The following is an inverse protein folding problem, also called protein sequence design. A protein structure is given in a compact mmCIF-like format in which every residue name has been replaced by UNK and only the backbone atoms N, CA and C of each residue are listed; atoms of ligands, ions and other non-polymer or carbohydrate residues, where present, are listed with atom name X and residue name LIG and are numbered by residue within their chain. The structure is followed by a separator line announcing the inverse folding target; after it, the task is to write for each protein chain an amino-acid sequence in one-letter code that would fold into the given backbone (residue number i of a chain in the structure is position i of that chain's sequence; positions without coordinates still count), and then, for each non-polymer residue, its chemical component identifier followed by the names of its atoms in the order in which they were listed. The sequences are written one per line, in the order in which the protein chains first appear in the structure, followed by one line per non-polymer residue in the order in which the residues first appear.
data_IF_630573791085
#
_entry.id   IF_630573791085
#
_cell.length_a   1.000
_cell.length_b   1.000
_cell.length_c   1.000
_cell.angle_alpha   90.00
_cell.angle_beta   90.00
_cell.angle_gamma   90.00
#
_symmetry.space_group_name_H-M   'P 1'
#
loop_
_entity.id
_entity.type
_entity.pdbx_description
1 polymer ?
#
# COMPACT_ATOMS: atom_id res chain seq x y z
N UNK A 1 -25.08 -32.04 7.90
CA UNK A 1 -24.64 -30.88 7.70
C UNK A 1 -24.63 -29.82 8.74
N UNK A 2 -23.95 -30.20 9.55
CA UNK A 2 -23.46 -29.31 11.25
C UNK A 2 -23.08 -27.80 11.14
N UNK A 3 -24.06 -26.98 11.08
CA UNK A 3 -23.66 -25.40 11.11
C UNK A 3 -22.77 -25.53 12.61
N UNK A 4 -21.05 -24.91 12.18
CA UNK A 4 -20.48 -24.98 13.49
C UNK A 4 -20.82 -23.32 14.11
N UNK A 5 -21.13 -23.44 15.45
CA UNK A 5 -21.25 -22.17 16.48
C UNK A 5 -20.14 -22.16 16.93
N UNK A 6 -19.59 -20.49 16.28
CA UNK A 6 -18.92 -19.57 16.36
C UNK A 6 -18.99 -19.80 18.43
N UNK A 7 -18.10 -19.62 19.22
CA UNK A 7 -17.84 -19.40 20.77
C UNK A 7 -18.26 -17.84 20.73
N UNK A 8 -19.61 -17.96 21.34
CA UNK A 8 -19.67 -16.23 22.27
C UNK A 8 -18.77 -16.13 23.39
N UNK A 9 -17.83 -15.85 23.66
CA UNK A 9 -16.98 -15.61 24.87
C UNK A 9 -16.95 -13.67 24.72
N UNK A 10 -17.55 -13.29 25.56
CA UNK A 10 -18.72 -11.65 25.81
C UNK A 10 -17.49 -11.32 26.44
N UNK A 11 -16.95 -10.42 25.25
CA UNK A 11 -15.81 -9.50 25.70
C UNK A 11 -16.18 -8.91 24.72
N UNK A 12 -16.43 -7.30 25.10
CA UNK A 12 -16.90 -6.24 24.16
C UNK A 12 -15.67 -5.61 23.37
N UNK A 13 -15.81 -6.19 22.39
CA UNK A 13 -14.74 -5.70 21.05
C UNK A 13 -15.35 -4.29 20.52
N UNK A 14 -14.06 -3.95 21.02
CA UNK A 14 -14.42 -1.97 20.74
C UNK A 14 -14.01 -2.59 19.52
N UNK A 15 -14.85 -1.40 18.52
CA UNK A 15 -14.63 -1.15 17.06
C UNK A 15 -13.39 -1.54 16.16
N UNK A 16 -12.19 -0.70 17.01
CA UNK A 16 -11.04 -0.80 16.89
C UNK A 16 -10.15 -2.50 16.96
N UNK A 17 -10.07 -3.29 17.95
CA UNK A 17 -9.25 -4.10 17.94
C UNK A 17 -10.09 -5.05 16.60
N UNK A 18 -11.30 -4.61 16.22
CA UNK A 18 -11.88 -5.87 15.25
C UNK A 18 -11.01 -5.46 14.39
N UNK A 19 -11.30 -4.46 13.33
CA UNK A 19 -10.40 -3.63 12.37
C UNK A 19 -9.21 -3.86 11.99
N UNK A 20 -8.23 -3.76 13.55
CA UNK A 20 -6.85 -5.08 13.65
C UNK A 20 -6.47 -6.23 13.31
N UNK A 21 -7.65 -6.65 13.82
CA UNK A 21 -7.33 -8.27 13.47
C UNK A 21 -8.23 -8.63 12.20
N UNK A 22 -8.65 -8.03 11.33
CA UNK A 22 -9.07 -8.11 10.12
C UNK A 22 -7.61 -7.70 8.78
N UNK A 23 -7.28 -6.37 9.14
CA UNK A 23 -6.17 -6.11 8.88
C UNK A 23 -4.88 -7.05 8.89
N UNK A 24 -4.74 -7.32 10.05
CA UNK A 24 -3.41 -8.55 10.06
C UNK A 24 -3.93 -9.91 9.69
N UNK A 25 -4.93 -9.97 9.91
CA UNK A 25 -5.28 -11.27 8.29
C UNK A 25 -5.56 -11.28 7.12
N UNK A 26 -6.13 -10.06 6.84
CA UNK A 26 -5.53 -10.04 5.40
C UNK A 26 -3.99 -10.08 5.08
N UNK A 27 -3.08 -9.24 5.87
CA UNK A 27 -1.90 -9.50 5.54
C UNK A 27 -1.20 -10.95 5.96
N UNK A 28 -1.38 -11.85 6.15
CA UNK A 28 -1.43 -12.77 6.48
C UNK A 28 -1.95 -13.79 5.44
N UNK A 29 -3.34 -13.70 4.85
CA UNK A 29 -4.03 -14.70 3.82
C UNK A 29 -2.89 -14.19 2.57
N UNK A 30 -2.43 -12.60 2.52
CA UNK A 30 -1.45 -12.28 1.36
C UNK A 30 -0.44 -13.09 0.75
N UNK A 31 0.10 -13.42 2.54
CA UNK A 31 1.93 -14.00 2.54
C UNK A 31 1.16 -15.87 2.10
N UNK A 32 0.10 -16.27 2.66
CA UNK A 32 0.23 -17.97 2.76
C UNK A 32 -0.52 -18.08 1.26
N UNK A 33 -1.24 -17.51 0.14
CA UNK A 33 -1.44 -17.41 -1.10
C UNK A 33 -0.72 -18.03 -1.88
N UNK A 34 -0.85 -19.23 -2.33
CA UNK A 34 0.17 -19.90 -3.08
C UNK A 34 0.26 -18.89 -4.97
N UNK A 35 -0.61 -17.99 -4.94
CA UNK A 35 -0.56 -16.61 -5.95
C UNK A 35 -1.15 -15.61 -5.74
N UNK A 36 -0.93 -14.44 -5.99
CA UNK A 36 -1.88 -13.85 -6.66
C UNK A 36 -1.62 -13.34 -8.03
N UNK A 37 -2.96 -12.79 -8.77
CA UNK A 37 -2.71 -11.96 -10.00
C UNK A 37 -3.74 -11.03 -10.12
N UNK A 38 -3.63 -9.82 -9.78
CA UNK A 38 -4.93 -8.57 -10.45
C UNK A 38 -4.28 -7.64 -11.79
N UNK A 39 -5.07 -6.99 -12.34
CA UNK A 39 -4.89 -6.14 -13.12
C UNK A 39 -5.59 -4.81 -11.30
N UNK A 40 -4.93 -3.42 -12.27
CA UNK A 40 -4.58 -2.59 -11.25
C UNK A 40 -5.18 -1.32 -12.21
N UNK A 41 -6.06 -0.47 -11.31
CA UNK A 41 -6.90 0.67 -11.62
C UNK A 41 -6.38 1.62 -11.01
N UNK A 42 -5.94 2.52 -11.05
CA UNK A 42 -5.15 3.53 -10.17
C UNK A 42 -5.30 5.37 -10.73
N UNK A 43 -5.44 5.78 -9.59
CA UNK A 43 -5.90 6.83 -9.34
C UNK A 43 -4.53 8.03 -8.91
N UNK A 44 -3.71 9.47 -9.51
CA UNK A 44 -3.25 10.12 -8.64
C UNK A 44 -3.40 11.55 -8.66
N UNK A 45 -3.38 12.04 -7.27
CA UNK A 45 -3.94 13.29 -7.71
C UNK A 45 -1.98 14.03 -7.38
N UNK A 46 -1.40 14.72 -8.50
CA UNK A 46 -0.45 15.97 -9.06
C UNK A 46 -1.00 16.97 -8.52
N UNK A 47 0.76 17.63 -8.20
CA UNK A 47 0.88 19.27 -7.91
C UNK A 47 -0.27 19.84 -9.09
N UNK A 48 -0.95 20.98 -8.29
CA UNK A 48 -1.58 21.40 -9.43
C UNK A 48 -2.89 20.97 -9.78
N UNK A 49 -3.71 19.99 -9.13
CA UNK A 49 -4.95 19.49 -9.36
C UNK A 49 -4.91 19.17 -10.43
N UNK A 50 -3.55 18.59 -11.33
CA UNK A 50 -3.75 17.14 -12.53
C UNK A 50 -3.86 16.08 -11.36
N UNK A 51 -4.72 15.14 -12.65
CA UNK A 51 -5.19 13.80 -12.13
C UNK A 51 -4.64 13.22 -13.13
N UNK A 52 -3.58 11.73 -12.38
CA UNK A 52 -3.43 10.68 -13.57
C UNK A 52 -3.69 9.19 -13.03
N UNK A 53 -4.70 8.66 -13.97
CA UNK A 53 -4.84 7.69 -14.07
C UNK A 53 -4.63 7.05 -15.27
N UNK A 54 -4.59 5.43 -14.44
CA UNK A 54 -3.41 4.56 -14.85
C UNK A 54 -4.02 3.29 -14.86
N UNK A 55 -3.66 2.36 -15.29
CA UNK A 55 -3.82 0.65 -15.18
C UNK A 55 -2.12 0.10 -15.22
N UNK A 56 -2.40 -0.80 -14.37
CA UNK A 56 -0.96 -1.95 -13.87
C UNK A 56 -1.49 -2.96 -13.85
N UNK A 57 -0.43 -3.50 -13.24
CA UNK A 57 -0.95 -5.51 -12.98
C UNK A 57 0.67 -5.58 -11.40
N UNK A 58 -0.75 -6.70 -11.09
CA UNK A 58 0.17 -7.07 -9.64
C UNK A 58 0.04 -8.64 -9.81
N UNK A 59 0.99 -9.07 -9.17
CA UNK A 59 1.47 -10.18 -9.65
C UNK A 59 2.51 -11.15 -8.09
N UNK A 60 1.84 -11.93 -7.27
CA UNK A 60 2.91 -12.86 -6.85
C UNK A 60 2.74 -14.10 -6.73
N UNK A 61 3.50 -14.74 -6.26
CA UNK A 61 3.97 -16.34 -5.80
C UNK A 61 4.88 -16.68 -4.66
N UNK A 62 4.30 -17.60 -4.10
CA UNK A 62 4.90 -18.26 -3.01
C UNK A 62 6.21 -18.95 -3.51
N UNK A 63 7.09 -19.22 -2.92
CA UNK A 63 8.49 -20.39 -3.07
C UNK A 63 8.83 -20.29 -1.91
N UNK A 64 9.66 -21.15 -2.36
CA UNK A 64 10.30 -21.62 -0.90
C UNK A 64 11.51 -20.67 -0.59
N UNK A 65 12.00 -19.67 -1.50
CA UNK A 65 12.77 -18.48 -0.98
C UNK A 65 11.87 -17.50 -0.28
N UNK A 66 10.84 -17.54 -0.07
CA UNK A 66 9.51 -16.67 0.08
C UNK A 66 8.65 -16.04 -0.88
N UNK A 67 7.90 -15.30 -0.68
CA UNK A 67 7.59 -14.45 -1.94
C UNK A 67 7.53 -13.34 -3.03
N UNK A 68 7.88 -14.45 -4.05
CA UNK A 68 8.04 -13.27 -5.47
C UNK A 68 7.31 -12.34 -5.85
N UNK A 69 7.40 -11.13 -6.30
CA UNK A 69 6.24 -10.22 -6.76
C UNK A 69 6.46 -9.46 -7.93
N UNK A 70 5.92 -9.52 -8.97
CA UNK A 70 6.12 -7.83 -9.82
C UNK A 70 4.59 -7.19 -9.41
N UNK A 71 5.01 -5.90 -9.32
CA UNK A 71 4.05 -4.80 -9.59
C UNK A 71 4.57 -3.63 -10.91
N UNK A 72 3.57 -3.47 -12.21
CA UNK A 72 3.80 -2.93 -12.68
C UNK A 72 2.36 -1.77 -12.80
N UNK A 73 2.83 -0.38 -12.97
CA UNK A 73 2.30 0.99 -13.45
C UNK A 73 2.47 1.45 -14.72
N UNK A 74 1.79 1.59 -15.34
CA UNK A 74 1.67 2.89 -16.97
C UNK A 74 1.02 3.91 -16.61
N UNK A 75 1.86 4.67 -16.48
CA UNK A 75 1.28 6.07 -15.93
C UNK A 75 1.22 6.77 -17.02
N UNK A 76 -0.04 7.42 -17.71
CA UNK A 76 -0.18 8.19 -18.21
C UNK A 76 0.20 9.53 -18.42
N UNK A 77 1.08 10.53 -18.56
CA UNK A 77 1.93 11.27 -18.28
C UNK A 77 1.86 12.50 -19.57
N UNK A 78 0.65 13.83 -19.97
CA UNK A 78 0.99 14.31 -21.29
C UNK A 78 1.06 14.06 -22.03
N UNK A 79 1.77 13.81 -23.05
CA UNK A 79 1.57 12.99 -24.90
C UNK A 79 2.54 11.59 -24.32
N UNK A 80 2.84 10.93 -23.30
CA UNK A 80 3.88 10.13 -23.14
C UNK A 80 3.49 9.04 -22.10
N UNK A 81 3.49 7.91 -21.96
CA UNK A 81 3.54 6.94 -21.15
C UNK A 81 4.63 6.74 -20.05
N UNK A 82 4.65 7.09 -19.33
CA UNK A 82 5.98 6.52 -18.27
C UNK A 82 5.55 5.02 -17.67
N UNK A 83 6.83 4.48 -17.64
CA UNK A 83 6.43 2.96 -17.20
C UNK A 83 7.67 3.27 -15.67
N UNK A 84 6.62 2.33 -14.95
CA UNK A 84 7.38 1.92 -13.11
C UNK A 84 6.61 0.35 -13.21
N UNK A 85 7.89 -0.05 -12.43
CA UNK A 85 7.78 -1.27 -12.42
C UNK A 85 8.72 -2.02 -11.25
N UNK A 86 8.31 -2.59 -10.19
CA UNK A 86 9.12 -3.41 -8.82
C UNK A 86 9.25 -4.51 -9.43
N UNK A 87 9.75 -5.69 -9.34
CA UNK A 87 10.24 -6.82 -9.29
C UNK A 87 10.94 -7.47 -8.21
N UNK A 88 10.58 -8.62 -6.94
CA UNK A 88 11.13 -9.20 -6.71
C UNK A 88 11.62 -10.90 -7.02
N UNK A 89 12.66 -10.97 -7.57
CA UNK A 89 12.61 -13.33 -8.02
C UNK A 89 13.55 -13.74 -7.03
N UNK A 90 13.19 -13.21 -6.12
CA UNK A 90 13.93 -14.13 -4.88
C UNK A 90 15.25 -13.79 -4.26
N UNK A 91 16.39 -13.11 -5.11
CA UNK A 91 17.53 -12.47 -4.20
C UNK A 91 17.83 -11.28 -4.67
N UNK A 92 16.94 -10.65 -6.04
CA UNK A 92 17.18 -8.94 -6.32
C UNK A 92 16.15 -8.54 -6.16
N UNK A 93 15.73 -7.26 -5.67
CA UNK A 93 14.56 -6.18 -5.80
C UNK A 93 14.95 -5.48 -7.07
N UNK A 94 14.67 -5.31 -8.42
CA UNK A 94 14.86 -4.84 -9.46
C UNK A 94 13.63 -3.72 -9.44
N UNK A 95 13.56 -2.57 -9.39
CA UNK A 95 13.08 -1.50 -9.69
C UNK A 95 13.13 -0.50 -11.19
N UNK A 96 12.18 -0.46 -11.95
CA UNK A 96 12.59 0.38 -13.46
C UNK A 96 11.47 1.54 -13.24
N UNK A 97 11.94 2.60 -14.01
CA UNK A 97 11.33 3.70 -14.25
C UNK A 97 11.93 4.65 -15.01
N UNK A 98 10.77 5.00 -16.12
CA UNK A 98 11.11 6.04 -17.21
C UNK A 98 10.92 7.49 -16.58
N UNK A 99 11.85 8.49 -16.78
CA UNK A 99 11.67 9.66 -16.07
C UNK A 99 10.88 10.64 -16.83
N UNK A 100 10.45 11.62 -16.69
CA UNK A 100 9.42 11.98 -17.16
C UNK A 100 9.93 13.02 -18.46
N UNK A 101 11.40 13.92 -17.58
CA UNK A 101 11.90 14.63 -18.35
C UNK A 101 13.15 14.58 -19.47
N UNK A 102 13.22 13.27 -19.60
CA UNK A 102 14.75 12.75 -21.26
C UNK A 102 13.88 11.73 -21.73
N UNK A 103 12.58 11.30 -20.82
CA UNK A 103 12.32 9.44 -21.32
C UNK A 103 13.71 8.59 -20.95
N UNK A 104 14.57 9.01 -19.76
CA UNK A 104 15.80 8.66 -19.63
C UNK A 104 15.49 7.69 -18.81
N UNK A 105 15.46 6.14 -19.00
CA UNK A 105 15.26 4.88 -18.16
C UNK A 105 16.31 4.71 -17.41
N UNK A 106 16.01 4.27 -16.27
CA UNK A 106 16.25 3.96 -15.19
C UNK A 106 15.59 2.77 -14.21
N UNK A 107 17.06 1.58 -13.93
CA UNK A 107 17.17 0.64 -13.90
C UNK A 107 17.78 0.40 -12.40
N UNK A 108 17.21 0.04 -10.89
CA UNK A 108 17.94 0.24 -10.16
C UNK A 108 17.99 -1.91 -9.44
N UNK A 109 19.07 -1.98 -8.91
CA UNK A 109 19.25 -2.98 -8.06
C UNK A 109 19.40 -3.05 -7.18
N UNK A 110 18.49 -3.78 -5.77
CA UNK A 110 19.10 -4.15 -4.44
C UNK A 110 19.23 -5.78 -3.85
N UNK A 111 20.65 -5.96 -3.65
CA UNK A 111 21.08 -7.40 -3.24
C UNK A 111 20.15 -7.73 -2.05
N UNK A 112 19.28 -8.39 -1.85
CA UNK A 112 18.46 -8.86 -0.84
C UNK A 112 19.30 -9.67 0.20
N UNK A 113 19.69 -10.42 -0.45
CA UNK A 113 20.50 -11.80 0.14
C UNK A 113 21.74 -11.14 0.68
N UNK A 114 22.30 -10.36 0.08
CA UNK A 114 23.66 -9.43 0.59
C UNK A 114 23.01 -8.09 1.60
N UNK A 115 21.85 -8.00 1.61
CA UNK A 115 21.15 -7.14 3.06
C UNK A 115 20.74 -8.13 3.82
N UNK A 116 20.39 -9.10 4.03
CA UNK A 116 19.90 -9.72 4.98
C UNK A 116 21.44 -10.62 5.82
N UNK A 117 22.49 -11.17 4.81
CA UNK A 117 24.12 -11.32 5.76
C UNK A 117 24.37 -10.15 6.10
N UNK A 118 24.07 -8.82 5.88
CA UNK A 118 24.26 -7.66 6.53
C UNK A 118 23.83 -7.83 7.90
N UNK A 119 22.54 -7.28 8.11
CA UNK A 119 21.98 -7.60 9.31
C UNK A 119 22.24 -8.62 10.05
N UNK A 120 22.18 -9.79 9.35
CA UNK A 120 22.76 -11.28 10.53
C UNK A 120 23.66 -10.61 11.33
N UNK A 121 25.30 -10.32 10.93
CA UNK A 121 26.05 -9.74 10.72
C UNK A 121 26.32 -8.77 12.13
N UNK A 122 24.99 -8.16 12.22
CA UNK A 122 24.96 -6.88 13.15
C UNK A 122 23.89 -7.41 14.41
N UNK A 123 23.44 -8.77 14.49
CA UNK A 123 22.99 -8.99 15.62
C UNK A 123 21.30 -9.16 15.30
N UNK A 124 20.87 -8.45 14.75
CA UNK A 124 19.70 -8.50 14.15
C UNK A 124 19.27 -9.15 13.23
N UNK A 125 18.61 -10.43 13.33
CA UNK A 125 18.33 -11.48 12.48
C UNK A 125 17.07 -11.70 12.33
N UNK A 126 16.50 -10.66 10.86
CA UNK A 126 15.27 -10.60 10.58
C UNK A 126 15.05 -11.85 10.61
N UNK A 127 13.79 -12.16 10.86
CA UNK A 127 13.48 -13.79 10.33
C UNK A 127 13.06 -13.22 8.28
N UNK A 128 13.36 -14.76 8.05
CA UNK A 128 13.50 -14.26 6.41
C UNK A 128 11.86 -13.83 5.61
N UNK A 129 10.78 -13.65 6.47
CA UNK A 129 9.58 -13.39 6.68
C UNK A 129 9.90 -11.51 6.72
N UNK A 130 10.71 -11.41 7.47
CA UNK A 130 10.74 -10.19 8.34
C UNK A 130 11.38 -8.65 6.62
N UNK A 131 12.31 -9.82 6.37
CA UNK A 131 13.00 -8.92 5.22
C UNK A 131 11.67 -8.31 4.24
N UNK A 132 10.77 -8.96 3.98
CA UNK A 132 9.41 -8.52 3.43
C UNK A 132 8.80 -7.23 3.83
N UNK A 133 9.54 -6.54 5.58
CA UNK A 133 8.98 -5.84 6.05
C UNK A 133 9.89 -4.31 5.59
N UNK A 134 10.67 -4.36 4.86
CA UNK A 134 11.93 -3.55 4.78
C UNK A 134 11.33 -2.28 4.16
N UNK A 135 11.40 -0.92 3.84
CA UNK A 135 10.57 0.12 3.01
C UNK A 135 11.21 0.00 1.87
N UNK A 136 10.53 -0.27 0.70
CA UNK A 136 10.90 -0.71 -0.92
C UNK A 136 10.49 -2.21 -1.05
N UNK A 137 11.25 -2.87 0.13
CA UNK A 137 10.51 -4.44 -0.40
C UNK A 137 9.47 -5.07 -0.11
N UNK A 138 9.11 -5.72 -0.96
CA UNK A 138 7.76 -6.86 -0.53
C UNK A 138 6.05 -6.92 -0.64
N UNK A 139 5.85 -5.98 -2.50
CA UNK A 139 4.29 -6.09 -2.39
C UNK A 139 3.76 -5.55 -1.82
N UNK A 140 2.28 -6.06 -1.78
CA UNK A 140 1.02 -5.66 -1.13
C UNK A 140 1.11 -6.14 0.33
N UNK A 141 1.99 -7.60 0.63
CA UNK A 141 1.26 -7.35 2.27
C UNK A 141 2.33 -6.26 3.08
N UNK A 142 3.14 -6.23 1.89
CA UNK A 142 4.23 -5.16 2.57
C UNK A 142 3.39 -3.43 2.46
N UNK A 143 2.70 -3.29 2.00
CA UNK A 143 2.03 -2.17 1.60
C UNK A 143 0.76 -1.75 2.94
N UNK A 144 0.12 -3.20 2.81
CA UNK A 144 -0.74 -3.14 4.40
C UNK A 144 0.23 -3.39 5.52
N UNK A 145 1.12 -3.96 6.01
CA UNK A 145 2.04 -3.62 7.00
C UNK A 145 2.34 -1.94 7.02
N UNK A 146 2.95 -1.98 6.02
CA UNK A 146 3.25 -0.11 6.15
C UNK A 146 2.20 1.05 6.51
N UNK A 147 0.84 0.60 6.36
CA UNK A 147 -0.33 1.25 6.49
C UNK A 147 -0.20 0.80 7.95
N UNK A 148 -0.63 -0.04 8.47
CA UNK A 148 -0.88 -1.00 9.67
C UNK A 148 -0.27 -0.04 10.51
N UNK A 149 1.38 0.12 10.08
CA UNK A 149 2.78 0.63 11.30
C UNK A 149 2.48 1.96 11.72
N UNK A 150 1.43 2.42 10.49
CA UNK A 150 1.52 3.66 10.56
C UNK A 150 0.22 5.04 11.04
N UNK A 151 -0.92 4.07 10.76
CA UNK A 151 -2.14 4.27 10.80
C UNK A 151 -3.01 3.06 11.77
N UNK A 152 -3.87 3.73 12.43
CA UNK A 152 -4.59 3.20 13.62
C UNK A 152 -5.73 3.12 12.86
N UNK A 153 -6.14 1.54 12.56
CA UNK A 153 -7.43 1.40 11.89
C UNK A 153 -8.92 1.56 12.81
N UNK A 154 -10.03 1.38 12.34
CA UNK A 154 -11.60 1.74 12.53
C UNK A 154 -12.52 0.74 11.83
N UNK A 155 -13.14 -0.36 12.06
CA UNK A 155 -14.04 -0.40 11.27
C UNK A 155 -15.40 0.28 11.07
N UNK A 156 -15.54 0.42 10.40
CA UNK A 156 -16.69 1.45 9.29
C UNK A 156 -17.92 0.56 9.15
N UNK A 157 -19.40 0.74 8.95
CA UNK A 157 -20.57 -0.17 8.51
C UNK A 157 -19.77 -0.94 7.09
N UNK A 158 -20.40 -1.62 6.96
CA UNK A 158 -19.96 -3.57 5.69
C UNK A 158 -20.67 -2.00 4.70
N UNK A 159 -19.85 -2.77 3.76
CA UNK A 159 -20.34 -1.97 2.01
C UNK A 159 -20.32 -2.76 1.09
N UNK A 160 -20.63 -2.46 -0.02
CA UNK A 160 -20.05 -2.62 -1.08
C UNK A 160 -19.33 -2.06 -2.03
N UNK A 161 -18.86 -2.75 -3.00
CA UNK A 161 -17.80 -1.85 -4.07
C UNK A 161 -18.39 -2.76 -5.58
N UNK A 162 -17.88 -2.39 -6.51
CA UNK A 162 -18.64 -2.33 -7.83
C UNK A 162 -16.86 -3.11 -8.43
N UNK A 163 -16.63 -4.04 -8.19
CA UNK A 163 -15.72 -4.35 -8.92
C UNK A 163 -16.06 -5.71 -10.78
N UNK A 164 -15.00 -4.62 -11.67
CA UNK A 164 -15.36 -5.08 -12.78
C UNK A 164 -14.20 -6.42 -12.99
N UNK A 165 -14.69 -7.57 -14.07
CA UNK A 165 -14.23 -8.44 -14.41
C UNK A 165 -14.35 -8.40 -15.92
N UNK A 166 -13.68 -7.57 -16.69
CA UNK A 166 -13.57 -7.83 -18.37
C UNK A 166 -15.09 -7.18 -18.39
N UNK A 167 -15.82 -7.99 -18.82
CA UNK A 167 -17.70 -7.26 -19.01
C UNK A 167 -18.33 -7.13 -18.69
N UNK A 168 -18.05 -8.79 -17.14
CA UNK A 168 -19.28 -8.17 -15.86
C UNK A 168 -18.49 -7.28 -14.99
N UNK A 169 -19.83 -6.94 -14.18
CA UNK A 169 -19.92 -5.80 -13.34
C UNK A 169 -20.32 -6.87 -12.14
N UNK A 170 -20.20 -7.05 -10.88
CA UNK A 170 -20.41 -7.17 -9.78
C UNK A 170 -20.28 -6.44 -8.36
N UNK A 171 -21.39 -6.18 -7.87
CA UNK A 171 -21.00 -5.98 -6.37
C UNK A 171 -20.53 -7.21 -5.29
N UNK A 172 -19.20 -6.80 -5.03
CA UNK A 172 -18.55 -7.60 -3.71
C UNK A 172 -18.62 -6.62 -2.50
N UNK A 173 -19.65 -7.58 -1.70
CA UNK A 173 -18.93 -7.29 -0.05
C UNK A 173 -18.16 -6.84 0.72
N UNK A 174 -17.93 -5.98 1.16
CA UNK A 174 -16.48 -5.57 1.72
C UNK A 174 -16.66 -4.93 3.32
N UNK A 175 -15.56 -5.24 3.51
CA UNK A 175 -15.42 -4.96 5.56
C UNK A 175 -14.94 -3.19 4.66
N UNK A 176 -15.20 -2.10 5.35
CA UNK A 176 -14.30 -0.79 5.01
C UNK A 176 -13.84 -0.53 6.44
N UNK A 177 -12.49 -0.21 6.17
CA UNK A 177 -11.54 0.60 7.49
C UNK A 177 -10.85 1.28 7.21
N UNK A 178 -11.07 2.08 8.35
CA UNK A 178 -10.88 4.16 8.30
C UNK A 178 -9.57 4.05 8.86
N UNK A 179 -8.15 4.12 8.36
CA UNK A 179 -7.13 4.79 9.04
C UNK A 179 -7.14 5.74 9.71
N UNK A 180 -6.37 6.28 11.00
CA UNK A 180 -6.24 7.70 11.21
C UNK A 180 -4.34 7.68 11.63
N UNK A 181 -3.93 8.56 11.62
CA UNK A 181 -2.49 8.63 11.60
C UNK A 181 -2.09 8.22 12.91
N UNK A 182 -0.95 7.80 13.50
CA UNK A 182 -0.93 7.03 14.62
C UNK A 182 -0.44 8.52 15.70
N UNK A 183 -0.71 8.66 17.04
CA UNK A 183 0.12 9.51 17.18
C UNK A 183 1.33 10.08 17.50
N UNK A 184 2.23 8.76 17.42
CA UNK A 184 3.70 9.01 17.36
C UNK A 184 4.32 9.31 15.88
N UNK A 185 3.84 8.89 14.91
CA UNK A 185 3.85 8.93 13.07
C UNK A 185 3.29 10.30 13.22
N UNK A 186 2.20 10.84 13.80
CA UNK A 186 1.67 12.37 13.17
C UNK A 186 2.61 13.32 13.83
N UNK A 187 3.01 13.09 14.95
CA UNK A 187 4.44 13.91 15.75
C UNK A 187 5.18 14.28 15.33
N UNK A 188 5.60 13.10 14.41
CA UNK A 188 6.91 13.01 12.86
C UNK A 188 6.53 14.05 11.89
N UNK A 189 5.67 14.29 11.47
CA UNK A 189 5.11 15.16 10.45
C UNK A 189 4.71 16.34 11.01
N UNK A 190 4.09 16.76 12.04
CA UNK A 190 3.51 17.82 12.77
C UNK A 190 4.19 18.11 14.80
N UNK A 191 5.77 18.33 14.17
CA UNK A 191 6.49 18.18 15.35
C UNK A 191 6.46 19.73 16.41
N UNK A 192 5.53 20.52 15.61
CA UNK A 192 5.25 21.99 16.30
C UNK A 192 3.97 21.76 17.12
N UNK A 193 3.59 20.62 16.67
CA UNK A 193 1.64 20.10 16.88
C UNK A 193 2.15 18.69 18.36
N UNK A 194 3.14 18.16 18.25
CA UNK A 194 3.13 17.06 19.08
C UNK A 194 2.68 17.22 20.48
N UNK A 195 2.39 18.25 21.47
CA UNK A 195 1.97 18.19 22.83
C UNK A 195 0.30 18.35 22.63
N UNK A 196 -0.20 18.57 21.36
CA UNK A 196 -1.50 18.79 21.13
C UNK A 196 -1.62 17.56 20.63
N UNK A 197 -1.21 16.59 20.02
CA UNK A 197 -1.30 15.83 19.32
C UNK A 197 -1.80 15.02 20.59
N UNK A 198 -0.66 14.29 21.37
CA UNK A 198 -1.02 13.79 22.64
C UNK A 198 -2.34 13.60 23.83
N UNK A 199 -2.48 15.40 23.67
CA UNK A 199 -3.53 15.89 24.72
C UNK A 199 -4.87 15.77 23.86
N UNK A 200 -4.91 14.96 22.73
CA UNK A 200 -6.36 15.07 21.89
C UNK A 200 -6.88 16.42 21.58
N UNK A 201 -5.82 17.31 21.41
CA UNK A 201 -5.95 18.41 20.88
C UNK A 201 -6.76 18.70 19.39
N UNK A 202 -7.57 19.73 18.83
CA UNK A 202 -7.80 20.10 17.31
C UNK A 202 -6.64 19.79 16.77
N UNK A 203 -6.11 19.12 15.55
CA UNK A 203 -5.07 19.41 14.96
C UNK A 203 -4.89 20.17 13.14
N UNK A 204 -4.23 20.90 13.17
CA UNK A 204 -3.89 21.93 12.05
C UNK A 204 -3.70 20.98 11.06
N UNK A 205 -4.83 20.23 10.36
CA UNK A 205 -4.26 19.56 9.13
C UNK A 205 -4.15 20.38 7.79
N UNK A 206 -3.78 21.20 7.60
CA UNK A 206 -3.44 22.45 6.17
C UNK A 206 -1.76 22.72 6.69
N UNK A 207 -1.41 22.11 7.71
CA UNK A 207 0.11 22.54 7.85
C UNK A 207 0.54 20.42 7.73
N UNK A 208 -0.01 20.02 7.27
CA UNK A 208 0.51 18.36 7.00
C UNK A 208 1.20 18.86 5.41
N UNK A 209 2.29 18.34 5.25
CA UNK A 209 2.40 18.86 4.16
C UNK A 209 1.60 18.31 2.41
N UNK A 210 2.01 18.90 1.60
CA UNK A 210 1.22 18.91 0.57
C UNK A 210 1.48 17.07 -0.23
N UNK A 211 0.60 16.48 -0.35
CA UNK A 211 0.69 14.89 -1.00
C UNK A 211 0.54 13.96 0.53
N UNK A 212 0.91 14.55 1.48
CA UNK A 212 0.68 13.43 2.78
C UNK A 212 -0.86 13.09 2.76
N UNK A 213 -1.63 12.20 2.99
CA UNK A 213 -3.13 12.22 3.35
C UNK A 213 -3.31 12.32 5.11
N UNK A 214 -4.65 12.65 5.17
CA UNK A 214 -4.78 12.63 7.11
C UNK A 214 -5.67 11.52 6.98
N UNK A 215 -5.95 10.50 6.13
CA UNK A 215 -6.48 9.42 6.44
C UNK A 215 -6.38 8.39 5.43
N UNK A 216 -6.49 7.10 5.12
CA UNK A 216 -6.09 6.31 4.42
C UNK A 216 -7.77 5.32 4.43
N UNK A 217 -8.19 4.70 3.72
CA UNK A 217 -9.79 3.95 3.59
C UNK A 217 -8.91 2.76 2.66
N UNK A 218 -9.35 1.48 3.52
CA UNK A 218 -8.82 -0.03 2.80
C UNK A 218 -10.64 -0.66 2.81
N UNK A 219 -10.81 -1.36 1.72
CA UNK A 219 -12.10 -1.77 1.46
C UNK A 219 -11.39 -3.50 1.37
N UNK A 220 -11.53 -4.46 2.45
CA UNK A 220 -11.25 -5.84 2.46
C UNK A 220 -12.87 -6.71 1.71
N UNK A 221 -12.11 -7.39 0.95
CA UNK A 221 -13.38 -8.74 0.75
C UNK A 221 -14.00 -9.11 2.01
N UNK A 222 -15.39 -9.26 2.10
CA UNK A 222 -15.55 -9.84 3.49
C UNK A 222 -15.24 -11.43 3.35
N UNK A 223 -15.44 -12.53 2.39
CA UNK A 223 -14.72 -13.84 2.17
C UNK A 223 -13.48 -14.23 2.59
N UNK A 224 -12.59 -13.40 1.41
CA UNK A 224 -11.11 -13.46 1.34
C UNK A 224 -10.42 -12.48 2.26
N UNK A 225 -10.51 -11.48 2.25
CA UNK A 225 -10.01 -10.33 3.01
C UNK A 225 -8.85 -9.82 1.82
N UNK A 226 -9.05 -9.83 1.00
CA UNK A 226 -8.02 -8.68 -0.56
C UNK A 226 -8.55 -7.98 -0.04
N UNK A 227 -7.85 -7.11 0.12
CA UNK A 227 -8.12 -5.61 -0.10
C UNK A 227 -8.38 -4.70 -1.59
N UNK A 228 -9.12 -5.09 -2.14
CA UNK A 228 -9.83 -4.59 -3.74
C UNK A 228 -9.14 -3.22 -3.89
N UNK A 229 -9.83 -2.48 -2.67
CA UNK A 229 -9.34 -1.05 -2.77
C UNK A 229 -8.70 -0.22 -1.59
N UNK A 230 -7.56 0.84 -1.93
CA UNK A 230 -7.15 1.32 -0.94
C UNK A 230 -6.97 2.88 -1.26
N UNK A 231 -7.49 3.64 -0.45
CA UNK A 231 -7.57 4.87 -0.61
C UNK A 231 -6.71 6.04 0.15
N UNK A 232 -6.00 7.18 -0.22
CA UNK A 232 -5.63 8.16 0.61
C UNK A 232 -6.09 8.87 0.37
N UNK A 233 -6.70 9.86 1.23
CA UNK A 233 -7.53 10.67 1.54
C UNK A 233 -7.30 12.00 2.19
N UNK A 234 -7.47 13.03 1.77
CA UNK A 234 -6.93 14.30 2.94
C UNK A 234 -8.98 15.14 3.23
N UNK A 235 -9.15 15.64 4.10
CA UNK A 235 -10.03 16.63 4.36
C UNK A 235 -9.53 17.96 3.49
N UNK A 236 -10.89 18.39 3.37
CA UNK A 236 -10.96 19.87 2.82
C UNK A 236 -10.78 20.73 4.21
N UNK A 237 -9.63 21.57 4.34
CA UNK A 237 -10.01 22.53 5.07
C UNK A 237 -11.30 23.44 4.84
N UNK A 238 -11.88 23.85 6.37
CA UNK A 238 -13.10 24.32 6.39
C UNK A 238 -12.86 25.50 5.66
N UNK A 239 -12.03 26.19 5.55
CA UNK A 239 -11.53 27.64 5.16
C UNK A 239 -12.18 27.95 3.29
N UNK A 240 -11.84 26.74 3.04
CA UNK A 240 -12.27 26.56 1.37
C UNK A 240 -13.86 26.75 1.31
N UNK A 241 -14.58 25.78 2.09
CA UNK A 241 -16.02 25.82 2.35
C UNK A 241 -16.93 26.97 2.49
N UNK A 242 -16.16 28.40 3.54
CA UNK A 242 -16.65 28.91 3.79
C UNK A 242 -17.45 29.68 2.65
N UNK A 243 -17.03 29.85 1.63
CA UNK A 243 -18.26 30.54 0.47
C UNK A 243 -18.73 29.21 -0.10
N UNK A 244 -18.93 28.30 0.00
CA UNK A 244 -19.72 27.37 -0.75
C UNK A 244 -20.99 27.10 0.35
N UNK A 245 -21.16 27.89 1.82
CA UNK A 245 -22.22 27.59 2.72
C UNK A 245 -23.74 27.51 2.81
N UNK A 246 -24.16 28.22 0.94
CA UNK A 246 -25.44 28.31 0.50
C UNK A 246 -25.62 26.66 -0.15
N UNK A 247 -24.90 25.61 -0.62
CA UNK A 247 -24.57 24.71 -0.85
C UNK A 247 -24.55 23.69 0.18
N UNK A 248 -24.70 23.72 1.72
CA UNK A 248 -24.28 22.75 2.50
C UNK A 248 -24.81 21.60 2.58
N UNK A 249 -25.98 21.26 1.41
CA UNK A 249 -25.96 19.58 1.09
C UNK A 249 -24.81 19.07 0.12
N UNK A 250 -23.88 19.48 -0.23
CA UNK A 250 -23.00 18.94 -0.53
C UNK A 250 -21.24 18.58 0.32
N UNK A 251 -21.72 17.56 1.02
CA UNK A 251 -21.08 16.87 1.65
C UNK A 251 -19.41 16.76 1.63
N UNK A 252 -18.44 17.74 2.34
CA UNK A 252 -17.42 17.60 2.95
C UNK A 252 -16.92 16.31 2.18
N UNK A 253 -16.63 15.94 0.67
CA UNK A 253 -15.65 15.24 0.49
C UNK A 253 -14.81 15.08 0.63
N UNK A 254 -14.01 14.18 1.20
CA UNK A 254 -12.70 13.84 1.32
C UNK A 254 -11.76 13.98 -0.37
N UNK A 255 -10.96 15.20 -0.09
CA UNK A 255 -10.57 14.88 -1.73
C UNK A 255 -9.25 13.34 -1.69
N UNK A 256 -9.78 12.70 -2.61
CA UNK A 256 -8.96 11.56 -2.90
C UNK A 256 -7.73 12.25 -3.21
N UNK A 257 -6.37 11.50 -2.61
CA UNK A 257 -5.41 11.73 -3.43
C UNK A 257 -4.34 10.71 -4.03
N UNK A 258 -4.99 9.77 -3.64
CA UNK A 258 -4.61 8.26 -4.29
C UNK A 258 -5.44 7.25 -4.32
N UNK A 259 -5.56 6.59 -5.05
CA UNK A 259 -6.23 5.39 -5.37
C UNK A 259 -5.96 4.53 -5.89
N UNK A 260 -5.95 3.12 -5.43
CA UNK A 260 -5.47 1.60 -5.83
C UNK A 260 -6.43 0.85 -5.92
N UNK A 261 -7.14 0.46 -6.79
CA UNK A 261 -8.36 -0.68 -7.29
C UNK A 261 -7.67 -1.55 -8.12
N UNK A 262 -8.03 -2.87 -6.99
CA UNK A 262 -7.79 -4.89 -7.58
C UNK A 262 -9.05 -5.10 -8.13
N UNK A 263 -8.39 -5.27 -9.22
CA UNK A 263 -9.35 -6.25 -10.07
C UNK A 263 -9.17 -6.89 -11.16
N UNK A 264 -9.66 -7.69 -11.89
CA UNK A 264 -9.57 -9.46 -12.39
C UNK A 264 -8.69 -9.77 -11.29
N UNK A 265 -9.17 -10.53 -10.46
CA UNK A 265 -8.64 -10.65 -9.47
C UNK A 265 -8.46 -12.61 -9.92
N UNK A 266 -7.32 -13.02 -9.48
CA UNK A 266 -7.09 -14.41 -9.43
C UNK A 266 -6.20 -14.92 -8.27
N UNK A 267 -6.37 -15.84 -7.44
CA UNK A 267 -5.90 -16.40 -6.43
C UNK A 267 -6.25 -17.85 -6.39
N UNK A 268 -4.40 -18.34 -6.07
CA UNK A 268 -4.57 -19.67 -5.60
C UNK A 268 -4.52 -20.62 -7.38
N UNK A 269 -3.97 -19.74 -8.58
CA UNK A 269 -4.63 -19.97 -10.05
C UNK A 269 -2.46 -20.19 -10.31
N UNK A 270 -2.05 -21.02 -11.13
CA UNK A 270 -0.86 -21.06 -11.24
C UNK A 270 -0.07 -20.29 -12.23
N UNK A 271 1.16 -19.77 -12.03
CA UNK A 271 1.73 -18.44 -12.74
C UNK A 271 2.80 -18.93 -13.32
N UNK A 272 3.20 -18.79 -14.37
CA UNK A 272 4.34 -18.63 -15.39
C UNK A 272 5.88 -18.44 -14.27
N UNK A 273 6.53 -19.18 -13.78
CA UNK A 273 8.22 -18.85 -13.62
C UNK A 273 8.57 -17.52 -14.22
N UNK A 274 8.42 -17.77 -15.00
CA UNK A 274 9.40 -16.36 -16.69
C UNK A 274 8.78 -15.04 -15.85
N UNK A 275 6.91 -15.19 -15.46
CA UNK A 275 6.56 -14.04 -14.96
C UNK A 275 7.85 -13.21 -13.58
N UNK A 276 8.26 -13.75 -12.91
CA UNK A 276 9.14 -13.22 -12.18
C UNK A 276 10.68 -13.01 -12.42
N UNK A 277 10.88 -13.49 -13.66
CA UNK A 277 12.20 -13.61 -13.96
C UNK A 277 12.96 -12.21 -14.86
N UNK A 278 14.12 -12.27 -14.50
CA UNK A 278 14.13 -10.39 -15.21
C UNK A 278 15.89 -10.53 -15.55
N UNK A 279 15.92 -10.43 -17.04
CA UNK A 279 17.20 -10.15 -17.55
C UNK A 279 17.71 -9.09 -17.99
N UNK A 280 17.94 -7.60 -17.40
CA UNK A 280 18.69 -6.73 -17.94
C UNK A 280 18.56 -6.30 -18.97
N UNK A 281 18.11 -5.46 -19.95
CA UNK A 281 18.39 -5.26 -21.19
C UNK A 281 20.34 -4.78 -21.61
N UNK A 282 20.42 -5.11 -22.34
CA UNK A 282 21.94 -4.79 -22.85
C UNK A 282 22.45 -3.71 -22.82
N UNK A 283 21.74 -2.69 -22.59
CA UNK A 283 21.55 -0.98 -22.93
C UNK A 283 21.55 -0.66 -21.91
N UNK A 284 20.93 -1.53 -20.83
CA UNK A 284 20.39 -0.88 -19.73
C UNK A 284 21.49 -1.39 -18.71
N UNK A 285 22.26 -0.25 -17.85
CA UNK A 285 23.15 -0.93 -17.34
C UNK A 285 22.75 -0.64 -15.69
N UNK A 286 22.03 -1.36 -14.52
CA UNK A 286 21.65 -1.58 -13.01
C UNK A 286 22.42 -0.15 -12.79
N UNK A 287 21.67 0.10 -11.77
CA UNK A 287 22.53 0.88 -10.80
C UNK A 287 22.48 0.18 -9.23
N UNK A 288 23.47 -0.32 -8.90
CA UNK A 288 23.52 -0.94 -7.22
C UNK A 288 22.99 0.12 -5.99
N UNK A 289 22.01 -0.31 -5.40
CA UNK A 289 21.35 0.75 -4.88
C UNK A 289 21.59 -0.22 -3.40
N UNK A 290 22.13 -1.24 -3.21
CA UNK A 290 22.35 -1.83 -1.81
C UNK A 290 22.69 -1.26 -0.73
N UNK A 291 24.09 -0.92 -0.86
CA UNK A 291 24.96 0.06 0.18
C UNK A 291 23.92 1.24 0.95
N UNK A 292 22.93 2.15 0.23
CA UNK A 292 22.51 3.30 -0.23
C UNK A 292 21.38 2.68 0.92
N UNK A 293 20.42 1.24 0.56
CA UNK A 293 19.22 0.61 0.76
C UNK A 293 20.08 -0.11 2.32
N UNK A 294 21.08 -0.16 2.55
CA UNK A 294 21.58 -1.17 4.25
C UNK A 294 21.74 0.66 5.11
N UNK A 295 22.71 1.43 4.58
CA UNK A 295 22.65 2.20 5.16
C UNK A 295 21.12 3.55 5.91
N UNK A 296 20.26 3.70 4.26
CA UNK A 296 18.81 3.56 5.36
C UNK A 296 17.89 3.29 6.39
N UNK A 297 18.41 1.81 6.38
CA UNK A 297 17.64 1.09 7.11
C UNK A 297 18.65 1.46 8.96
N UNK A 298 20.14 1.02 8.55
CA UNK A 298 20.67 1.61 9.93
C UNK A 298 20.55 2.62 10.63
N UNK A 299 20.08 3.65 10.09
CA UNK A 299 19.82 4.45 10.46
C UNK A 299 18.51 4.66 10.93
N UNK A 300 17.18 4.04 10.88
CA UNK A 300 16.14 3.53 10.93
C UNK A 300 16.16 2.66 12.26
N UNK A 301 16.90 2.19 12.08
CA UNK A 301 17.09 1.69 13.82
C UNK A 301 18.33 2.16 15.30
N UNK A 302 18.78 3.06 14.60
CA UNK A 302 19.61 3.83 15.60
C UNK A 302 18.36 5.08 16.47
N UNK A 303 17.27 5.39 15.66
CA UNK A 303 16.16 6.03 16.17
C UNK A 303 14.83 5.50 17.01
#
# INVERSE_FOLDING_TARGET
MERASMPTSGGEIYPNQEAEVLLERAILNLETWSSVNAKIHYYFELFNDQTVNGIGNYSALLSESGQLFRWELHLPFQNQTLHWWQLFDGQSLWTYQTLPKDQKEQLTRVDVLQLAEHLKKQGNLPKLGEIGNWPGLGGLPRLLRSLHANFQFTLLEPGSIRVTDGQHSQQLPVWKLLGTWKPERLTMLLPDQAQGIYQSQPIQWEKLPVGIPDQVVVFLGQEDLFPYEIQYRRKLSRRWTRWLTEFAWLRSEDRCLAKLEFVELSLNVPLPAETFHFQPPAHLKPIDATQEFIQQIEKKMQK
#
